data_IF_007243212694
#
_entry.id   IF_007243212694
#
_cell.length_a   1.000
_cell.length_b   1.000
_cell.length_c   1.000
_cell.angle_alpha   90.00
_cell.angle_beta   90.00
_cell.angle_gamma   90.00
#
_symmetry.space_group_name_H-M   'P 1'
#
loop_
_entity.id
_entity.type
_entity.pdbx_description
1 polymer ?
#
# COMPACT_ATOMS: atom_id res chain seq x y z
N UNK A 1 -14.97 -2.38 7.90
CA UNK A 1 -14.61 -2.14 8.77
C UNK A 1 -13.48 -1.58 8.36
N UNK A 2 -12.76 -0.50 9.67
CA UNK A 2 -11.90 0.29 9.31
C UNK A 2 -10.37 -0.36 9.30
N UNK A 3 -10.11 0.49 8.87
CA UNK A 3 -8.11 -0.14 8.61
C UNK A 3 -7.81 1.40 9.16
N UNK A 4 -6.86 0.95 10.10
CA UNK A 4 -6.04 1.66 10.66
C UNK A 4 -4.29 1.84 9.96
N UNK A 5 -4.03 2.70 9.42
CA UNK A 5 -2.92 2.88 8.67
C UNK A 5 -2.32 3.28 9.97
N UNK A 6 -0.58 2.27 9.74
CA UNK A 6 0.67 2.21 11.07
C UNK A 6 1.77 2.40 10.37
N UNK A 7 1.37 2.62 8.69
CA UNK A 7 3.11 2.96 7.90
C UNK A 7 2.78 2.74 6.61
N UNK A 8 3.14 3.40 6.12
CA UNK A 8 3.66 3.69 4.49
C UNK A 8 5.17 3.22 3.65
N UNK A 9 5.98 2.52 3.04
CA UNK A 9 6.71 2.66 2.08
C UNK A 9 6.60 2.73 1.35
N UNK A 10 8.20 3.17 0.16
CA UNK A 10 8.13 2.84 -0.70
C UNK A 10 8.91 1.86 -1.35
N UNK A 11 8.40 0.47 -2.13
CA UNK A 11 9.39 -0.57 -2.54
C UNK A 11 9.96 -0.08 -3.97
N UNK A 12 9.25 0.40 -4.93
CA UNK A 12 9.73 0.51 -6.05
C UNK A 12 9.33 2.10 -6.55
N UNK A 13 9.96 3.21 -7.52
CA UNK A 13 9.36 4.16 -8.00
C UNK A 13 10.32 4.06 -8.84
N UNK A 14 9.25 4.17 -10.40
CA UNK A 14 9.76 4.52 -11.53
C UNK A 14 9.08 5.78 -12.06
N UNK A 15 8.95 6.55 -13.49
CA UNK A 15 8.36 7.50 -14.16
C UNK A 15 6.68 7.41 -14.15
N UNK A 16 6.35 5.85 -14.14
CA UNK A 16 5.23 5.45 -14.58
C UNK A 16 4.60 5.04 -13.44
N UNK A 17 5.39 4.34 -12.68
CA UNK A 17 4.70 3.61 -11.38
C UNK A 17 5.26 3.66 -10.33
N UNK A 18 4.87 3.38 -9.00
CA UNK A 18 4.98 3.05 -8.10
C UNK A 18 4.72 2.53 -6.70
N UNK A 19 5.38 1.46 -6.32
CA UNK A 19 5.32 0.16 -5.28
C UNK A 19 5.46 0.59 -3.94
N UNK A 20 3.91 0.48 -3.62
CA UNK A 20 3.79 0.92 -2.08
C UNK A 20 3.33 0.07 -1.30
N UNK A 21 4.03 -0.02 -0.08
CA UNK A 21 3.94 -1.00 0.94
C UNK A 21 3.25 -0.57 2.23
N UNK A 22 2.02 -0.93 2.25
CA UNK A 22 1.63 -0.30 3.66
C UNK A 22 1.19 -0.92 4.71
N UNK A 23 1.59 -0.87 5.80
CA UNK A 23 1.17 -1.80 7.28
C UNK A 23 -0.16 -1.04 7.37
N UNK A 24 -1.07 -1.82 8.13
CA UNK A 24 -1.70 -1.09 8.87
C UNK A 24 -2.27 -2.56 10.06
N UNK A 25 -3.50 -1.90 10.93
CA UNK A 25 -4.37 -2.56 11.28
C UNK A 25 -5.68 -2.97 11.32
N UNK A 26 -6.30 -4.27 11.18
CA UNK A 26 -7.39 -4.48 10.56
C UNK A 26 -8.16 -5.64 11.95
N UNK A 27 -9.28 -4.42 12.54
CA UNK A 27 -9.48 -5.58 14.19
C UNK A 27 -8.31 -5.72 15.06
N UNK A 28 -8.17 -6.71 15.39
CA UNK A 28 -6.84 -7.19 15.89
C UNK A 28 -5.77 -8.05 15.12
N UNK A 29 -5.55 -7.87 14.01
CA UNK A 29 -4.18 -8.38 13.16
C UNK A 29 -3.88 -7.02 12.20
N UNK A 30 -2.69 -6.84 12.21
CA UNK A 30 -1.43 -6.31 11.78
C UNK A 30 -1.38 -6.99 10.06
N UNK A 31 -1.80 -6.11 9.06
CA UNK A 31 -1.74 -6.35 8.04
C UNK A 31 -0.51 -6.00 6.77
N UNK A 32 0.19 -6.38 6.03
CA UNK A 32 1.24 -5.85 5.24
C UNK A 32 0.31 -5.77 3.63
N UNK A 33 -0.02 -4.63 3.15
CA UNK A 33 -0.91 -4.37 2.07
C UNK A 33 -0.02 -4.04 0.80
N UNK A 34 0.25 -4.83 -0.31
CA UNK A 34 1.18 -3.90 -1.23
C UNK A 34 0.15 -3.49 -2.77
N UNK A 35 0.47 -2.18 -3.06
CA UNK A 35 -0.58 -1.70 -4.03
C UNK A 35 1.00 -1.15 -4.98
N UNK A 36 0.15 -1.10 -6.37
CA UNK A 36 0.48 -0.67 -7.07
C UNK A 36 -0.29 0.91 -7.50
N UNK A 37 0.42 2.01 -7.62
CA UNK A 37 -0.05 3.42 -7.91
C UNK A 37 0.72 3.75 -9.59
N UNK A 38 -0.47 4.33 -10.43
CA UNK A 38 0.21 4.30 -11.99
C UNK A 38 0.67 6.24 -11.30
N UNK A 39 1.11 6.28 -12.41
CA UNK A 39 1.51 8.18 -12.07
C UNK A 39 0.96 8.51 -14.08
N UNK A 40 0.45 9.87 -13.97
CA UNK A 40 0.78 10.64 -15.40
C UNK A 40 1.92 11.08 -15.62
N UNK A 41 2.45 11.61 -16.99
CA UNK A 41 3.27 12.22 -17.49
C UNK A 41 3.64 13.43 -16.45
N UNK A 42 2.90 13.75 -15.30
CA UNK A 42 3.12 15.22 -14.39
C UNK A 42 3.69 14.65 -13.17
N UNK A 43 3.48 13.01 -12.60
CA UNK A 43 3.91 12.49 -11.75
C UNK A 43 3.22 12.00 -10.90
N UNK A 44 1.33 12.60 -10.93
CA UNK A 44 0.45 12.75 -10.17
C UNK A 44 0.12 11.18 -10.08
N UNK A 45 -0.07 10.29 -8.84
CA UNK A 45 -0.97 9.38 -8.86
C UNK A 45 -2.80 9.08 -9.61
N UNK A 46 -2.76 8.67 -10.44
CA UNK A 46 -3.92 8.97 -11.01
C UNK A 46 -5.03 7.23 -11.01
N UNK A 47 -4.44 6.31 -10.48
CA UNK A 47 -4.76 5.01 -9.77
C UNK A 47 -3.87 4.30 -8.92
N UNK A 48 -4.72 3.49 -7.99
CA UNK A 48 -3.92 2.82 -7.22
C UNK A 48 -4.77 1.33 -7.30
N UNK A 49 -3.86 0.43 -7.47
CA UNK A 49 -4.32 -1.01 -7.06
C UNK A 49 -3.77 -2.04 -6.17
N UNK A 50 -4.74 -2.83 -5.25
CA UNK A 50 -4.06 -3.61 -4.23
C UNK A 50 -3.76 -4.75 -5.04
N UNK A 51 -2.79 -4.92 -5.10
CA UNK A 51 -1.53 -6.46 -5.44
C UNK A 51 -2.20 -7.85 -4.77
N UNK A 52 -1.50 -7.17 -3.21
CA UNK A 52 -1.52 -8.35 -2.01
C UNK A 52 -2.01 -7.78 -1.00
N UNK A 53 -2.35 -8.65 -0.25
CA UNK A 53 -2.13 -8.25 1.56
C UNK A 53 -1.94 -9.91 2.04
N UNK A 54 -1.39 -9.69 3.50
CA UNK A 54 -0.40 -10.88 4.26
C UNK A 54 -1.00 -10.13 5.87
N UNK A 55 -1.26 -11.27 6.49
CA UNK A 55 -1.42 -11.18 7.75
C UNK A 55 0.27 -11.30 8.44
N UNK A 56 0.61 -9.99 9.16
CA UNK A 56 1.82 -10.09 9.66
C UNK A 56 1.55 -11.15 11.11
N UNK A 57 0.53 -11.10 12.08
CA UNK A 57 0.22 -11.15 12.82
C UNK A 57 -0.89 -10.93 13.89
N UNK A 58 -1.54 -11.76 15.07
CA UNK A 58 -2.32 -10.65 15.60
C UNK A 58 -1.67 -10.34 16.70
N UNK A 59 -2.64 -9.30 17.35
CA UNK A 59 -1.70 -8.30 18.43
C UNK A 59 -2.75 -8.63 19.63
#
# INVERSE_FOLDING_TARGET
>A
MEFELISTRDLFEDDDIVIISRIGKVFNAKVEIIDVAIKDENGDITSIMEVKHKILGYL
#
